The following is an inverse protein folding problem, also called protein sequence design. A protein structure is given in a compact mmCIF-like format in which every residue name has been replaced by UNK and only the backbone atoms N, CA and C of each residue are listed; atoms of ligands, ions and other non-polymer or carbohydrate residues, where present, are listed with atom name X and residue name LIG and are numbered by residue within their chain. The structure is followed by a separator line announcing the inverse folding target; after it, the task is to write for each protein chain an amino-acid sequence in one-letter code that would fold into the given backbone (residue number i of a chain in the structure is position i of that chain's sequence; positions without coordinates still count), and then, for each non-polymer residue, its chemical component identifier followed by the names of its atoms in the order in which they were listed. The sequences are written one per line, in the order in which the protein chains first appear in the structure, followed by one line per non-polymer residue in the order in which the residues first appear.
data_IF_226929117584
#
_entry.id   IF_226929117584
#
_cell.length_a   1.000
_cell.length_b   1.000
_cell.length_c   1.000
_cell.angle_alpha   90.00
_cell.angle_beta   90.00
_cell.angle_gamma   90.00
#
_symmetry.space_group_name_H-M   'P 1'
#
loop_
_entity.id
_entity.type
_entity.pdbx_description
1 polymer ?
#
# COMPACT_ATOMS: atom_id res chain seq x y z
N UNK A 1 72.34 -9.14 30.22
CA UNK A 1 73.44 -7.85 29.18
C UNK A 1 72.50 -6.94 29.02
N UNK A 2 71.75 -6.30 30.13
CA UNK A 2 72.00 -5.14 30.30
C UNK A 2 71.79 -3.99 28.89
N UNK A 3 71.14 -2.79 29.31
CA UNK A 3 70.30 -1.81 28.70
C UNK A 3 71.63 -0.71 28.76
N UNK A 4 71.38 0.36 27.65
CA UNK A 4 70.89 1.70 28.41
C UNK A 4 70.67 2.34 26.64
N UNK A 5 69.32 2.76 26.37
CA UNK A 5 68.40 3.76 26.73
C UNK A 5 68.29 5.65 26.36
N UNK A 6 67.73 5.85 25.70
CA UNK A 6 67.38 7.29 25.02
C UNK A 6 66.38 7.42 23.73
N UNK A 7 65.18 7.57 22.86
CA UNK A 7 64.47 8.87 23.85
C UNK A 7 63.28 8.68 23.42
N UNK A 8 62.29 8.96 23.87
CA UNK A 8 61.12 9.52 23.67
C UNK A 8 60.47 10.32 22.45
N UNK A 9 59.92 10.01 21.75
CA UNK A 9 59.02 10.70 20.64
C UNK A 9 57.38 10.46 21.14
N UNK A 10 56.74 11.67 20.92
CA UNK A 10 55.79 12.09 21.72
C UNK A 10 54.68 12.10 20.09
N UNK A 11 53.67 10.96 20.30
CA UNK A 11 52.49 10.94 19.54
C UNK A 11 51.28 11.49 19.88
N UNK A 12 51.78 13.03 18.61
CA UNK A 12 50.59 14.34 18.79
C UNK A 12 49.52 13.43 17.34
N UNK A 13 49.02 12.78 18.20
CA UNK A 13 47.58 12.41 17.57
C UNK A 13 46.79 13.55 17.52
N UNK A 14 46.60 14.29 16.65
CA UNK A 14 45.77 15.74 16.66
C UNK A 14 44.39 14.88 16.05
N UNK A 15 43.69 15.09 17.43
CA UNK A 15 42.29 14.71 17.46
C UNK A 15 41.65 15.92 16.79
N UNK A 16 41.75 15.82 15.27
CA UNK A 16 40.90 16.95 14.53
C UNK A 16 39.64 16.49 14.53
N UNK A 17 38.54 16.77 15.65
CA UNK A 17 37.28 16.74 15.45
C UNK A 17 36.65 17.45 14.25
N UNK A 18 36.68 16.69 12.95
CA UNK A 18 35.82 17.32 11.91
C UNK A 18 34.37 17.59 12.44
N UNK A 19 34.30 18.61 12.80
CA UNK A 19 32.61 19.18 13.23
C UNK A 19 32.40 19.08 11.67
N UNK A 20 31.54 18.25 11.12
CA UNK A 20 30.78 18.16 10.35
C UNK A 20 29.22 19.34 10.44
N UNK A 21 29.84 20.56 10.05
CA UNK A 21 28.17 21.34 9.92
C UNK A 21 27.94 20.84 8.77
N UNK A 22 26.69 19.90 9.61
CA UNK A 22 25.54 19.80 8.75
C UNK A 22 24.80 21.04 8.41
N UNK A 23 25.06 21.40 6.72
CA UNK A 23 24.61 22.49 6.44
C UNK A 23 22.52 22.22 6.43
N UNK A 24 22.28 22.61 7.28
CA UNK A 24 20.93 22.02 7.00
C UNK A 24 19.91 23.13 6.02
N UNK A 25 19.77 22.51 4.75
CA UNK A 25 18.57 23.39 4.25
C UNK A 25 17.32 23.53 4.50
N UNK A 26 17.67 24.86 5.45
CA UNK A 26 16.05 25.19 6.02
C UNK A 26 15.36 25.57 5.12
N UNK A 27 14.09 25.69 4.90
CA UNK A 27 12.85 26.15 4.45
C UNK A 27 12.65 27.18 4.80
N UNK A 28 12.29 28.52 4.68
CA UNK A 28 12.01 29.36 5.70
C UNK A 28 10.60 29.96 5.30
N UNK A 29 9.45 30.37 6.52
CA UNK A 29 8.18 30.94 6.63
C UNK A 29 8.56 31.80 5.05
N UNK A 30 7.06 31.93 4.04
CA UNK A 30 7.24 32.60 2.70
C UNK A 30 7.87 31.71 1.47
N UNK A 31 8.01 30.84 1.92
CA UNK A 31 8.89 29.25 0.34
C UNK A 31 7.76 28.92 -0.05
N UNK A 32 7.52 29.34 -1.42
CA UNK A 32 6.66 28.21 -1.97
C UNK A 32 7.33 27.56 -3.46
N UNK A 33 6.36 26.34 -3.71
CA UNK A 33 7.05 25.40 -5.04
C UNK A 33 6.12 25.53 -5.58
N UNK A 34 6.14 25.52 -7.05
CA UNK A 34 4.76 25.79 -8.20
C UNK A 34 4.97 24.39 -9.11
N UNK A 35 3.85 23.87 -9.85
CA UNK A 35 3.36 22.24 -10.15
C UNK A 35 4.37 23.15 -11.71
N UNK A 36 4.17 24.60 -12.19
CA UNK A 36 4.09 24.74 -13.22
C UNK A 36 6.35 25.01 -13.44
N UNK A 37 6.83 24.61 -12.06
CA UNK A 37 8.28 24.78 -12.27
C UNK A 37 9.26 23.26 -11.72
N UNK A 38 9.00 22.28 -12.45
CA UNK A 38 9.17 21.47 -12.03
C UNK A 38 10.83 21.11 -11.74
N UNK A 39 11.47 21.68 -12.13
CA UNK A 39 13.00 21.72 -11.16
C UNK A 39 13.05 22.47 -10.29
N UNK A 40 12.38 23.21 -9.45
CA UNK A 40 11.92 24.11 -8.09
C UNK A 40 11.88 22.62 -7.24
N UNK A 41 12.50 22.16 -5.87
CA UNK A 41 12.74 21.53 -5.02
C UNK A 41 13.31 21.95 -3.37
N UNK A 42 12.86 21.61 -2.73
CA UNK A 42 13.55 21.81 -1.24
C UNK A 42 14.22 20.15 -1.27
N UNK A 43 15.30 20.10 -1.35
CA UNK A 43 16.21 19.07 -0.85
C UNK A 43 16.86 18.75 0.72
N UNK A 44 16.55 17.67 1.14
CA UNK A 44 17.68 17.17 1.93
C UNK A 44 19.20 17.22 1.95
N UNK A 45 19.96 17.97 2.85
CA UNK A 45 21.60 18.02 3.05
C UNK A 45 22.11 17.04 2.38
N UNK A 46 21.94 15.80 2.44
CA UNK A 46 23.03 14.72 1.19
C UNK A 46 22.28 15.06 -0.52
N UNK A 47 20.86 15.22 -0.57
CA UNK A 47 20.44 15.05 -1.72
C UNK A 47 20.00 13.65 -2.66
N UNK A 48 19.68 12.98 -1.27
CA UNK A 48 19.27 11.92 -1.50
C UNK A 48 17.08 11.77 -1.83
N UNK A 49 16.63 12.85 -0.57
CA UNK A 49 15.31 13.25 -1.00
C UNK A 49 15.19 14.66 -1.21
N UNK A 50 14.10 14.91 -2.50
CA UNK A 50 13.76 16.09 -2.43
C UNK A 50 11.94 16.62 -2.17
N UNK A 51 11.93 17.58 -1.76
CA UNK A 51 10.62 17.27 -1.86
C UNK A 51 9.92 18.55 -2.79
N UNK A 52 9.16 18.01 -3.67
CA UNK A 52 8.71 18.80 -5.19
C UNK A 52 7.73 18.34 -6.02
N UNK A 53 7.42 19.12 -6.88
CA UNK A 53 5.94 18.24 -7.78
C UNK A 53 6.59 17.18 -8.93
N UNK A 54 5.83 16.22 -8.70
CA UNK A 54 5.94 15.03 -9.61
C UNK A 54 4.69 14.78 -10.72
N UNK A 55 4.83 14.55 -12.05
CA UNK A 55 3.51 14.34 -12.64
C UNK A 55 2.57 13.29 -12.31
N UNK A 56 1.80 13.19 -12.34
CA UNK A 56 1.02 12.32 -12.21
C UNK A 56 1.16 11.02 -13.37
N UNK A 57 1.22 9.70 -12.76
CA UNK A 57 0.97 8.77 -14.21
C UNK A 57 0.09 8.33 -14.66
N UNK A 58 -1.46 9.53 -14.33
CA UNK A 58 -2.43 9.44 -15.61
C UNK A 58 -2.02 9.92 -16.76
N UNK A 59 -2.15 9.32 -18.24
CA UNK A 59 -1.95 9.54 -19.59
C UNK A 59 -3.66 10.55 -19.91
N UNK A 60 -4.12 11.00 -18.67
CA UNK A 60 -5.49 11.90 -18.74
C UNK A 60 -5.38 13.23 -19.12
N UNK A 61 -5.96 13.76 -20.09
CA UNK A 61 -5.88 15.50 -19.93
C UNK A 61 -6.90 15.36 -18.98
N UNK A 62 -7.05 16.75 -18.16
CA UNK A 62 -5.52 17.86 -18.35
C UNK A 62 -4.59 16.89 -17.35
N UNK A 63 -3.44 17.26 -17.50
CA UNK A 63 -2.14 17.27 -16.96
C UNK A 63 -2.39 17.15 -15.72
N UNK A 64 -1.87 16.45 -14.30
CA UNK A 64 -2.23 16.24 -13.20
C UNK A 64 -0.49 16.46 -12.23
N UNK A 65 -0.49 16.74 -11.18
CA UNK A 65 0.64 16.85 -10.79
C UNK A 65 0.52 16.31 -9.09
N UNK A 66 1.09 15.97 -8.17
CA UNK A 66 1.20 16.08 -6.82
C UNK A 66 2.62 16.50 -6.15
N UNK A 67 2.40 16.58 -5.02
CA UNK A 67 3.41 17.19 -4.12
C UNK A 67 4.03 16.33 -3.35
N UNK A 68 4.87 15.83 -3.67
CA UNK A 68 5.65 14.96 -2.88
C UNK A 68 7.40 14.46 -2.36
N UNK A 69 7.53 14.44 -0.80
CA UNK A 69 8.46 13.84 -1.24
C UNK A 69 9.42 12.42 -1.87
N UNK A 70 10.51 12.90 -3.07
CA UNK A 70 10.66 12.05 -3.92
C UNK A 70 12.36 11.66 -3.39
N UNK A 71 12.77 10.21 -3.78
CA UNK A 71 14.01 9.22 -4.10
C UNK A 71 13.93 9.23 -5.41
N UNK A 72 14.54 9.69 -6.41
CA UNK A 72 15.47 9.51 -7.74
C UNK A 72 14.04 8.68 -8.87
N UNK A 73 12.78 9.38 -8.22
CA UNK A 73 11.65 9.51 -9.24
C UNK A 73 10.77 8.59 -8.16
N UNK A 74 11.15 7.99 -7.53
CA UNK A 74 10.23 7.45 -6.42
C UNK A 74 9.22 8.03 -5.51
N UNK A 75 8.54 8.80 -5.45
CA UNK A 75 7.72 9.70 -4.46
C UNK A 75 7.27 8.40 -3.00
N UNK A 76 8.09 8.43 -2.00
CA UNK A 76 7.82 7.93 -0.58
C UNK A 76 6.78 8.57 0.58
N UNK A 77 6.33 9.92 0.24
CA UNK A 77 5.14 10.73 1.04
C UNK A 77 4.91 11.63 -0.16
N UNK A 78 3.20 11.92 -0.40
CA UNK A 78 2.62 13.04 -0.61
C UNK A 78 2.18 13.85 0.49
N UNK A 79 1.66 14.80 -0.11
CA UNK A 79 0.71 15.86 0.23
C UNK A 79 -0.57 15.32 0.35
N UNK A 80 -1.76 15.30 1.32
CA UNK A 80 -3.01 14.74 1.25
C UNK A 80 -2.80 12.92 1.17
N UNK A 81 -3.11 12.20 0.18
CA UNK A 81 -3.36 11.49 0.20
C UNK A 81 -2.67 10.58 -1.39
N UNK A 82 -2.21 9.36 -1.64
CA UNK A 82 -1.58 9.03 -2.88
C UNK A 82 -2.75 9.22 -4.38
N UNK A 83 -3.47 9.48 -3.98
CA UNK A 83 -4.95 9.63 -5.18
C UNK A 83 -4.95 11.37 -5.31
N UNK A 84 -3.99 12.48 -4.54
CA UNK A 84 -4.52 13.87 -4.35
C UNK A 84 -3.54 14.63 -5.61
N UNK A 85 -4.43 14.83 -6.63
CA UNK A 85 -3.70 15.41 -7.61
C UNK A 85 -4.03 17.05 -7.77
N UNK A 86 -3.35 17.59 -8.14
CA UNK A 86 -3.34 19.29 -8.45
C UNK A 86 -3.20 19.52 -10.06
N UNK A 87 -3.39 20.56 -10.37
CA UNK A 87 -3.46 21.02 -11.73
C UNK A 87 -1.88 21.55 -11.56
N UNK A 88 -1.48 22.57 -13.55
CA UNK A 88 -0.50 22.71 -13.67
C UNK A 88 -0.31 24.39 -12.74
N UNK A 89 -1.60 24.68 -12.37
CA UNK A 89 -0.79 26.33 -11.60
C UNK A 89 -1.23 26.14 -9.87
N UNK A 90 -0.99 25.07 -9.72
CA UNK A 90 -1.21 24.62 -7.97
C UNK A 90 0.75 25.18 -7.46
N UNK A 91 0.46 25.34 -6.71
CA UNK A 91 1.79 25.87 -5.34
C UNK A 91 1.23 24.93 -4.26
N UNK A 92 2.82 24.86 -3.69
CA UNK A 92 3.00 24.71 -2.10
C UNK A 92 3.84 25.38 -1.29
N UNK A 93 2.96 25.60 -0.85
CA UNK A 93 3.10 27.16 0.43
C UNK A 93 3.58 26.92 1.61
N UNK A 94 4.60 27.05 1.90
CA UNK A 94 5.40 27.13 3.74
C UNK A 94 4.64 28.68 4.23
N UNK A 95 3.82 28.99 4.79
CA UNK A 95 3.25 30.27 4.50
C UNK A 95 4.15 31.00 6.12
N UNK A 96 3.81 32.22 6.37
CA UNK A 96 4.29 33.17 7.59
C UNK A 96 4.09 32.76 8.86
N UNK A 97 2.33 32.04 8.73
CA UNK A 97 1.59 31.64 9.89
C UNK A 97 2.38 30.50 10.32
N UNK A 98 3.15 29.87 9.37
CA UNK A 98 3.95 28.47 10.26
C UNK A 98 2.93 27.30 9.14
N UNK A 99 2.11 27.36 8.21
CA UNK A 99 0.97 25.77 7.81
C UNK A 99 2.25 25.89 6.30
N UNK A 100 2.30 24.23 6.66
CA UNK A 100 2.28 24.12 4.98
C UNK A 100 1.21 23.27 4.58
N UNK A 101 0.50 24.07 3.27
CA UNK A 101 -0.30 23.61 2.79
C UNK A 101 -0.15 23.61 0.82
N UNK A 102 -1.33 22.71 0.27
CA UNK A 102 -1.31 22.69 -1.00
C UNK A 102 -2.33 23.35 -1.27
N UNK A 103 -2.04 24.44 -2.50
CA UNK A 103 -3.43 24.96 -3.12
C UNK A 103 -3.47 24.43 -4.48
N UNK A 104 -4.65 24.49 -5.15
CA UNK A 104 -5.08 24.03 -6.65
C UNK A 104 -4.43 25.30 -7.56
N UNK A 105 -4.56 25.79 -8.82
CA UNK A 105 -4.34 26.76 -9.68
C UNK A 105 -6.02 27.87 -9.25
N UNK A 106 -6.91 27.46 -8.98
CA UNK A 106 -8.16 27.99 -8.45
C UNK A 106 -7.97 28.94 -7.00
N UNK A 107 -6.83 28.55 -6.49
CA UNK A 107 -6.36 29.20 -5.17
C UNK A 107 -6.94 27.85 -4.21
N UNK A 108 -8.04 27.15 -4.40
CA UNK A 108 -8.43 26.16 -3.49
C UNK A 108 -7.58 25.32 -2.36
N UNK A 109 -7.67 25.71 -1.14
CA UNK A 109 -6.58 24.58 -0.52
C UNK A 109 -6.96 22.98 -0.54
N UNK A 110 -6.34 22.25 -1.02
CA UNK A 110 -6.30 20.24 -1.34
C UNK A 110 -5.85 19.74 0.21
N UNK A 111 -4.83 20.28 0.82
CA UNK A 111 -4.28 19.80 1.70
C UNK A 111 -3.02 20.78 2.76
N UNK A 112 -3.25 20.61 3.86
CA UNK A 112 -2.79 21.40 4.65
C UNK A 112 -2.08 20.67 6.49
N UNK A 113 -1.01 21.01 6.51
CA UNK A 113 -0.47 20.49 7.84
C UNK A 113 -1.04 20.72 8.91
N UNK A 114 -1.63 21.59 9.12
CA UNK A 114 -2.79 22.61 10.32
C UNK A 114 -1.64 23.01 11.31
N UNK A 115 -0.90 23.61 11.14
CA UNK A 115 0.11 24.06 12.00
C UNK A 115 0.24 25.58 12.22
N UNK A 116 -0.67 25.97 11.49
CA UNK A 116 -0.91 27.79 12.02
C UNK A 116 -1.26 27.95 13.08
N UNK A 117 -0.65 28.97 13.58
CA UNK A 117 -0.37 29.67 14.75
C UNK A 117 0.86 28.62 16.04
N UNK A 118 0.88 27.89 16.00
CA UNK A 118 2.00 26.85 16.28
C UNK A 118 3.37 27.28 16.69
N UNK A 119 4.05 28.53 16.32
CA UNK A 119 4.78 29.00 16.14
C UNK A 119 6.02 28.59 15.53
N UNK A 120 5.70 27.55 14.37
CA UNK A 120 6.46 26.77 13.28
C UNK A 120 7.29 28.23 12.83
N UNK A 121 8.52 28.56 12.81
CA UNK A 121 9.19 28.83 12.21
C UNK A 121 10.51 28.20 11.26
N UNK A 122 10.39 27.20 11.39
CA UNK A 122 11.52 26.45 10.05
C UNK A 122 10.69 25.44 9.89
N UNK A 123 11.23 24.93 8.45
CA UNK A 123 10.90 23.28 8.15
C UNK A 123 12.46 22.50 7.32
N UNK A 124 12.35 21.38 7.33
CA UNK A 124 13.53 20.76 7.19
C UNK A 124 13.16 19.52 6.31
N UNK A 125 13.73 18.75 5.09
CA UNK A 125 13.59 18.12 5.01
C UNK A 125 15.12 16.62 5.21
N UNK A 126 15.30 16.13 5.95
CA UNK A 126 16.32 15.09 6.33
C UNK A 126 16.23 14.25 5.62
N UNK A 127 17.47 13.51 5.86
CA UNK A 127 17.91 12.67 5.23
C UNK A 127 18.00 11.53 5.58
N UNK A 128 16.49 11.49 6.08
CA UNK A 128 15.95 9.87 6.60
C UNK A 128 14.53 10.23 5.44
N UNK A 129 14.16 11.18 4.48
CA UNK A 129 13.00 11.46 4.12
C UNK A 129 12.21 12.33 4.91
N UNK A 130 12.69 12.32 6.05
CA UNK A 130 11.29 12.83 7.29
C UNK A 130 11.42 14.37 6.65
N UNK A 131 10.21 15.11 6.09
CA UNK A 131 10.05 16.73 6.25
C UNK A 131 9.24 16.84 8.15
N UNK A 132 10.41 17.65 8.52
CA UNK A 132 9.84 18.45 9.76
C UNK A 132 9.37 19.87 9.66
N UNK A 133 8.57 20.23 10.68
CA UNK A 133 8.03 21.49 11.18
C UNK A 133 8.38 22.00 12.18
N UNK A 134 9.05 22.80 12.71
CA UNK A 134 9.56 22.96 13.59
C UNK A 134 9.41 24.37 14.22
N UNK A 135 9.18 24.30 15.51
CA UNK A 135 9.20 25.67 16.51
C UNK A 135 10.24 25.60 17.47
N UNK A 136 11.20 26.18 17.22
CA UNK A 136 12.76 26.16 17.59
C UNK A 136 13.46 24.91 17.32
N UNK A 137 13.46 24.46 18.39
CA UNK A 137 14.33 22.67 18.83
C UNK A 137 12.82 21.50 18.45
N UNK A 138 11.66 21.92 18.90
CA UNK A 138 10.50 21.14 19.29
C UNK A 138 10.02 21.16 17.52
N UNK A 139 10.10 19.51 17.05
CA UNK A 139 8.81 19.66 16.30
C UNK A 139 7.71 19.57 16.39
N UNK A 140 6.68 20.16 15.69
CA UNK A 140 5.53 20.54 15.57
C UNK A 140 4.37 19.09 14.81
N UNK A 141 5.11 19.34 13.33
CA UNK A 141 4.88 18.16 12.76
C UNK A 141 5.89 17.51 11.85
N UNK A 142 5.50 16.30 11.33
CA UNK A 142 6.47 15.37 10.60
C UNK A 142 5.67 14.36 9.46
N UNK A 143 5.90 14.14 8.26
CA UNK A 143 5.73 13.30 7.80
C UNK A 143 5.81 11.99 7.72
N UNK A 144 6.52 11.73 8.61
CA UNK A 144 6.71 10.43 9.15
C UNK A 144 5.71 9.51 10.38
N UNK A 145 5.03 10.70 10.79
CA UNK A 145 3.40 10.75 11.67
C UNK A 145 2.51 10.63 10.77
N UNK A 146 2.36 10.95 9.53
CA UNK A 146 1.31 11.05 8.57
C UNK A 146 1.71 10.07 7.49
N UNK A 147 1.53 8.94 7.07
CA UNK A 147 2.39 8.39 6.33
C UNK A 147 1.15 8.48 5.00
N UNK A 148 1.56 8.50 3.88
CA UNK A 148 0.51 7.46 3.07
C UNK A 148 0.42 6.42 2.72
N UNK A 149 1.24 6.09 1.50
CA UNK A 149 1.51 4.72 1.00
C UNK A 149 2.69 3.65 1.51
N UNK A 150 3.45 4.79 1.73
CA UNK A 150 4.80 4.63 1.88
C UNK A 150 5.51 4.18 3.61
N UNK A 151 6.08 3.08 3.84
CA UNK A 151 6.80 3.34 5.00
C UNK A 151 8.62 3.16 4.07
N UNK A 152 9.52 3.98 4.89
CA UNK A 152 11.06 3.69 4.50
C UNK A 152 11.73 3.89 5.95
N UNK A 153 12.60 3.33 6.07
CA UNK A 153 13.84 3.13 7.08
C UNK A 153 13.79 4.56 8.00
N UNK A 154 13.85 3.47 9.68
CA UNK A 154 14.05 5.05 10.80
C UNK A 154 12.53 5.55 10.89
N UNK A 155 11.60 4.82 10.19
CA UNK A 155 9.99 5.61 10.35
C UNK A 155 9.17 4.96 11.07
N UNK A 156 8.94 4.46 12.21
CA UNK A 156 8.40 3.90 13.33
C UNK A 156 6.76 4.04 12.66
N UNK A 157 6.19 2.82 12.21
CA UNK A 157 4.65 2.79 12.18
C UNK A 157 3.25 2.14 13.11
N UNK A 158 2.56 3.26 14.02
CA UNK A 158 2.39 2.78 14.85
C UNK A 158 0.80 2.51 14.93
N UNK A 159 0.15 2.31 15.91
CA UNK A 159 -1.50 1.32 15.90
C UNK A 159 -2.51 2.39 15.58
N UNK A 160 -1.85 3.98 15.26
CA UNK A 160 -2.96 5.00 15.00
C UNK A 160 -2.73 5.82 13.79
N UNK A 161 -1.71 4.87 12.79
CA UNK A 161 -1.31 5.21 11.63
C UNK A 161 -1.80 3.96 10.55
N UNK A 162 -2.16 4.30 9.35
CA UNK A 162 -2.86 4.32 8.21
C UNK A 162 -2.25 4.34 7.09
N UNK A 163 -2.06 3.32 6.42
CA UNK A 163 -1.25 3.56 4.89
C UNK A 163 -2.20 3.45 4.19
N UNK A 164 -2.87 4.01 3.18
CA UNK A 164 -3.90 4.12 1.87
C UNK A 164 -3.88 3.83 0.37
N UNK A 165 -4.09 3.29 -0.29
CA UNK A 165 -4.06 3.55 -1.19
C UNK A 165 -5.08 2.78 -2.23
N UNK A 166 -6.09 3.95 -2.98
CA UNK A 166 -7.30 3.68 -3.37
C UNK A 166 -8.51 3.13 -2.01
N UNK A 167 -9.11 2.03 -2.53
CA UNK A 167 -9.91 1.00 -1.64
C UNK A 167 -8.97 0.53 -0.36
N UNK A 168 -8.43 0.28 -0.85
CA UNK A 168 -6.98 -0.29 -0.04
C UNK A 168 -6.89 -0.19 1.40
N UNK A 169 -6.27 -0.54 2.35
CA UNK A 169 -5.37 0.04 3.69
C UNK A 169 -4.98 -0.88 3.98
N UNK A 170 -3.99 -0.36 4.68
CA UNK A 170 -2.91 -0.92 5.52
C UNK A 170 -3.09 -0.73 7.28
N UNK A 171 -2.92 -0.92 8.24
CA UNK A 171 -2.74 -1.10 9.80
C UNK A 171 -2.11 -1.86 10.44
N UNK A 172 -1.86 -1.72 11.52
CA UNK A 172 -0.85 -2.33 12.70
C UNK A 172 -2.03 -2.53 13.90
N UNK A 173 -2.50 -3.74 14.07
CA UNK A 173 -3.55 -3.79 15.31
C UNK A 173 -2.44 -3.80 16.41
N UNK A 174 -2.81 -3.43 17.59
CA UNK A 174 -2.43 -3.52 19.09
C UNK A 174 -2.18 -4.84 19.40
N UNK A 175 -2.28 -6.14 18.61
CA UNK A 175 -1.85 -7.06 19.47
C UNK A 175 -0.94 -7.95 18.37
N UNK A 176 -0.37 -7.22 17.51
CA UNK A 176 0.59 -6.98 16.60
C UNK A 176 0.25 -8.04 15.33
N UNK A 177 -0.82 -7.78 15.34
CA UNK A 177 -1.39 -8.46 13.64
C UNK A 177 -1.14 -7.11 12.70
N UNK A 178 -0.34 -7.67 11.75
CA UNK A 178 -0.30 -6.82 10.04
C UNK A 178 -1.61 -6.92 9.50
N UNK A 179 -2.06 -6.34 9.57
CA UNK A 179 -3.90 -6.42 8.72
C UNK A 179 -3.78 -5.68 7.23
N UNK A 180 -4.00 -6.25 6.03
CA UNK A 180 -4.71 -5.42 4.99
C UNK A 180 -6.52 -5.87 4.80
N UNK A 181 -7.06 -4.49 4.35
CA UNK A 181 -8.20 -4.32 4.39
C UNK A 181 -8.53 -3.68 2.96
N UNK A 182 -10.03 -3.99 1.93
CA UNK A 182 -10.58 -3.11 1.44
C UNK A 182 -11.63 -2.74 1.53
N UNK A 183 -11.82 -1.49 1.58
CA UNK A 183 -12.64 -0.75 1.99
C UNK A 183 -13.22 -0.51 3.58
N UNK A 184 -11.74 -0.46 4.52
CA UNK A 184 -11.53 -0.74 5.64
C UNK A 184 -12.52 -1.42 6.88
N UNK A 185 -13.20 -2.39 5.81
CA UNK A 185 -13.99 -2.91 6.46
C UNK A 185 -13.34 -4.55 6.26
N UNK A 186 -13.40 -4.78 5.01
CA UNK A 186 -12.68 -6.22 4.49
C UNK A 186 -11.28 -7.19 4.54
N UNK A 187 -11.28 -7.39 5.64
CA UNK A 187 -9.89 -7.85 5.91
C UNK A 187 -9.73 -9.28 5.05
N UNK A 188 -8.81 -8.84 4.18
CA UNK A 188 -8.59 -10.26 3.31
C UNK A 188 -6.95 -10.59 3.50
N UNK A 189 -6.31 -9.95 4.13
CA UNK A 189 -4.71 -10.66 4.92
C UNK A 189 -4.22 -9.84 5.88
N UNK A 190 -4.31 -11.06 7.09
CA UNK A 190 -3.34 -11.15 8.16
C UNK A 190 -1.90 -11.52 8.60
N UNK A 191 -1.25 -11.06 9.09
CA UNK A 191 0.22 -11.39 9.51
C UNK A 191 -0.32 -11.50 11.24
N UNK A 192 0.28 -12.18 11.87
CA UNK A 192 0.08 -12.00 13.73
C UNK A 192 1.68 -12.67 14.12
N UNK A 193 1.86 -12.10 15.36
CA UNK A 193 3.18 -12.37 15.40
C UNK A 193 3.11 -13.93 16.16
N UNK A 194 4.14 -15.00 16.22
CA UNK A 194 4.10 -16.33 16.10
C UNK A 194 3.15 -17.11 17.55
N UNK A 195 2.96 -17.77 17.47
CA UNK A 195 1.86 -18.59 18.71
C UNK A 195 2.60 -18.73 19.78
N UNK A 196 4.03 -18.93 19.76
CA UNK A 196 4.76 -19.26 20.81
C UNK A 196 5.37 -17.73 21.31
N UNK A 197 5.08 -16.26 20.77
CA UNK A 197 5.35 -15.02 21.63
C UNK A 197 3.90 -15.02 22.47
N UNK A 198 4.29 -15.47 23.34
CA UNK A 198 2.69 -15.03 24.92
C UNK A 198 3.74 -13.80 25.58
N UNK A 199 3.27 -12.47 25.00
CA UNK A 199 3.39 -10.76 25.17
C UNK A 199 1.98 -10.24 24.82
N UNK A 200 1.39 -10.04 26.02
CA UNK A 200 0.74 -8.95 25.65
C UNK A 200 1.29 -7.26 25.22
N UNK A 201 1.13 -6.73 23.92
CA UNK A 201 1.96 -5.58 23.58
C UNK A 201 1.01 -4.29 24.02
N UNK A 202 1.85 -3.61 24.04
CA UNK A 202 1.34 -2.10 24.59
C UNK A 202 1.14 -1.20 23.96
N UNK A 203 2.27 -0.88 23.11
CA UNK A 203 1.97 0.38 21.70
C UNK A 203 3.02 -0.21 20.84
N UNK A 204 2.80 -1.37 20.00
CA UNK A 204 3.62 -2.06 19.16
C UNK A 204 4.08 -0.95 18.00
N UNK A 205 5.26 -0.90 17.40
CA UNK A 205 5.74 -0.27 16.25
C UNK A 205 5.97 -0.96 15.40
N UNK A 206 5.49 -1.06 14.02
CA UNK A 206 6.43 -1.93 13.16
C UNK A 206 7.57 -0.80 12.60
N UNK A 207 8.87 -1.03 11.83
CA UNK A 207 9.83 -0.83 10.92
C UNK A 207 10.59 -2.00 10.03
N UNK A 208 10.74 -0.50 9.32
CA UNK A 208 11.75 -1.33 8.22
C UNK A 208 12.83 -0.99 8.32
N UNK A 209 14.45 -2.02 8.57
CA UNK A 209 15.68 -1.70 8.45
C UNK A 209 16.21 -1.19 6.87
N UNK A 210 17.00 -0.63 6.68
CA UNK A 210 17.96 -0.69 5.80
C UNK A 210 18.64 -1.89 4.95
N UNK A 211 18.50 -2.74 5.94
CA UNK A 211 19.10 -3.57 5.52
C UNK A 211 18.03 -4.81 4.92
N UNK A 212 16.81 -4.48 5.14
CA UNK A 212 15.78 -5.26 4.66
C UNK A 212 14.92 -6.25 5.51
N UNK A 213 14.88 -5.93 7.20
CA UNK A 213 14.19 -6.51 7.91
C UNK A 213 13.39 -5.69 8.05
N UNK A 214 11.89 -6.56 8.42
CA UNK A 214 10.62 -5.40 8.61
C UNK A 214 10.19 -6.33 9.81
N UNK A 215 10.10 -6.11 11.21
CA UNK A 215 10.15 -6.30 12.40
C UNK A 215 9.26 -5.30 13.72
N UNK A 216 8.36 -6.09 13.69
CA UNK A 216 7.80 -5.53 14.90
C UNK A 216 8.83 -5.43 16.50
N UNK A 217 8.37 -3.79 17.15
CA UNK A 217 8.99 -3.84 18.96
C UNK A 217 8.17 -3.23 19.74
N UNK A 218 8.35 -3.54 20.34
CA UNK A 218 7.30 -2.85 21.80
C UNK A 218 8.21 -3.14 22.84
N UNK A 219 8.01 -2.42 23.85
CA UNK A 219 8.40 -2.71 25.81
C UNK A 219 8.22 -4.09 26.08
N UNK A 220 6.93 -4.96 25.86
CA UNK A 220 6.92 -6.38 26.13
C UNK A 220 8.04 -7.15 25.25
N UNK A 221 8.39 -6.89 24.56
CA UNK A 221 9.28 -7.89 23.68
C UNK A 221 11.18 -7.49 24.20
N UNK A 222 11.15 -8.71 24.43
CA UNK A 222 12.83 -8.42 25.00
C UNK A 222 14.04 -8.19 23.82
N UNK A 223 13.14 -8.54 22.14
CA UNK A 223 14.01 -8.32 20.84
C UNK A 223 12.55 -7.73 20.17
N UNK A 224 13.06 -7.13 19.04
CA UNK A 224 11.83 -7.11 17.68
C UNK A 224 11.61 -8.21 16.96
N UNK A 225 10.69 -8.71 17.26
CA UNK A 225 9.39 -9.84 16.52
C UNK A 225 9.56 -9.40 14.48
N UNK A 226 10.76 -10.49 14.08
CA UNK A 226 10.92 -10.65 12.57
C UNK A 226 9.53 -10.64 12.23
N UNK A 227 9.00 -9.95 10.77
CA UNK A 227 8.19 -10.20 10.54
C UNK A 227 8.03 -10.57 8.79
N UNK A 228 9.06 -10.06 8.09
CA UNK A 228 9.39 -10.68 6.95
C UNK A 228 10.96 -9.93 6.65
N UNK A 229 11.34 -10.71 5.39
CA UNK A 229 12.99 -10.64 5.33
C UNK A 229 12.58 -10.16 3.55
N UNK A 230 13.25 -8.92 2.85
CA UNK A 230 13.40 -8.70 1.69
C UNK A 230 14.00 -9.85 1.08
N UNK A 231 14.20 -10.07 0.21
CA UNK A 231 14.80 -11.32 -0.56
C UNK A 231 15.90 -11.17 -1.08
N UNK A 232 16.74 -9.79 -0.90
CA UNK A 232 17.90 -9.34 -0.77
C UNK A 232 18.60 -8.63 0.32
N UNK A 233 18.02 -9.16 1.65
CA UNK A 233 18.04 -8.74 2.95
C UNK A 233 19.66 -8.71 3.10
N UNK A 234 20.29 -8.10 3.48
CA UNK A 234 21.91 -7.21 4.02
C UNK A 234 22.36 -7.68 2.80
N UNK A 235 21.95 -7.45 1.30
CA UNK A 235 22.84 -7.57 -0.18
C UNK A 235 22.47 -5.75 -0.30
N UNK A 236 24.54 -5.14 -0.76
CA UNK A 236 24.50 -4.15 -1.41
C UNK A 236 24.61 -3.04 -0.17
N UNK A 237 25.11 -1.92 -1.01
CA UNK A 237 25.14 -0.52 -0.34
C UNK A 237 24.17 -0.03 -0.76
N UNK A 238 23.62 1.19 0.06
CA UNK A 238 23.59 2.49 -0.74
C UNK A 238 21.75 2.35 -1.30
N UNK A 239 21.18 0.86 -0.78
CA UNK A 239 19.86 0.90 -1.43
C UNK A 239 18.97 1.53 -0.80
N UNK A 240 18.06 1.80 -1.32
CA UNK A 240 16.65 2.52 -0.41
C UNK A 240 15.92 1.06 -0.20
N UNK A 241 15.39 0.95 0.68
CA UNK A 241 14.44 -0.43 0.91
C UNK A 241 13.02 0.62 1.69
N UNK A 242 11.79 -0.04 1.02
CA UNK A 242 10.62 1.09 1.26
C UNK A 242 9.55 -0.05 1.42
N UNK A 243 8.65 -0.17 2.38
CA UNK A 243 7.56 -1.10 2.68
C UNK A 243 6.28 -0.36 1.64
N UNK A 244 5.19 -0.63 0.56
CA UNK A 244 4.32 0.03 0.25
C UNK A 244 3.41 -0.84 -0.05
N UNK A 245 1.90 0.27 0.23
CA UNK A 245 0.90 -0.57 -0.41
C UNK A 245 0.75 0.31 -1.93
N UNK A 246 0.95 -0.82 -2.62
CA UNK A 246 0.09 -0.23 -3.86
C UNK A 246 -0.92 -0.40 -3.98
N UNK A 247 -1.80 0.48 -5.47
CA UNK A 247 -3.04 0.68 -5.66
C UNK A 247 -3.61 -0.73 -6.07
N UNK A 248 -2.87 -1.54 -6.41
CA UNK A 248 -3.48 -3.05 -6.50
C UNK A 248 -3.51 -3.49 -5.19
N UNK A 249 -3.92 -3.27 -4.29
CA UNK A 249 -3.95 -3.74 -3.12
C UNK A 249 -2.85 -4.79 -1.95
N UNK A 250 -1.78 -4.82 -2.97
CA UNK A 250 -0.73 -5.14 -2.52
C UNK A 250 0.68 -4.54 -1.23
N UNK A 251 0.97 -5.54 -0.61
CA UNK A 251 1.69 -4.79 0.76
C UNK A 251 3.25 -5.43 0.18
N UNK A 252 3.93 -4.65 -0.29
CA UNK A 252 5.41 -4.73 -0.83
C UNK A 252 6.43 -4.50 0.02
N UNK A 253 7.81 -4.81 -0.17
CA UNK A 253 9.21 -4.75 0.01
C UNK A 253 9.95 -4.55 -1.16
N UNK A 254 10.32 -2.83 -1.48
CA UNK A 254 10.96 -2.43 -2.70
C UNK A 254 12.53 -2.22 -2.57
N UNK A 255 13.21 -2.47 -3.09
CA UNK A 255 14.42 -1.96 -3.60
C UNK A 255 14.13 -1.48 -4.59
N UNK A 256 15.49 0.20 -4.59
CA UNK A 256 16.22 0.60 -5.71
C UNK A 256 17.16 1.13 -4.93
N UNK A 257 18.27 1.08 -5.95
CA UNK A 257 19.89 1.18 -5.81
C UNK A 257 20.01 2.96 -5.87
N UNK A 258 20.28 3.70 -5.56
CA UNK A 258 20.84 5.09 -5.46
C UNK A 258 21.17 5.40 -6.94
N UNK A 259 20.41 6.21 -7.19
CA UNK A 259 20.99 6.75 -8.48
C UNK A 259 20.05 6.15 -9.63
N UNK A 260 19.69 4.51 -9.44
CA UNK A 260 19.26 4.00 -10.53
C UNK A 260 17.57 3.96 -11.03
N UNK A 261 16.73 5.10 -10.47
CA UNK A 261 15.61 5.49 -10.31
C UNK A 261 14.11 3.76 -10.77
N UNK A 262 15.06 2.47 -10.85
CA UNK A 262 14.75 1.78 -10.93
C UNK A 262 13.98 0.86 -9.54
N UNK A 263 12.79 0.52 -9.41
CA UNK A 263 12.04 -0.16 -7.87
C UNK A 263 12.43 -2.16 -8.51
N UNK A 264 12.30 -2.36 -7.44
CA UNK A 264 12.44 -4.43 -7.79
C UNK A 264 11.75 -4.72 -6.40
N UNK A 265 10.98 -5.63 -6.91
CA UNK A 265 10.03 -6.26 -5.52
C UNK A 265 10.93 -7.34 -5.09
N UNK A 266 10.85 -7.34 -3.39
CA UNK A 266 11.91 -8.02 -2.82
C UNK A 266 11.00 -9.06 -1.71
N UNK A 267 9.96 -8.69 -1.18
CA UNK A 267 8.02 -9.15 -0.68
C UNK A 267 7.55 -8.48 -0.99
N UNK A 268 6.56 -10.07 -0.88
CA UNK A 268 4.99 -9.13 -1.13
C UNK A 268 4.29 -10.32 -0.31
N UNK A 269 3.18 -9.25 0.83
CA UNK A 269 2.40 -10.06 1.66
C UNK A 269 1.39 -11.09 1.10
N UNK A 270 0.84 -10.95 -0.18
CA UNK A 270 0.04 -11.76 -0.76
C UNK A 270 1.09 -12.55 -2.29
N UNK A 271 1.28 -13.56 -1.94
CA UNK A 271 2.27 -13.92 -3.57
C UNK A 271 1.29 -14.02 -4.63
N UNK A 272 -0.09 -14.19 -4.32
CA UNK A 272 -0.64 -14.55 -5.69
C UNK A 272 -1.82 -13.40 -6.13
N UNK A 273 -1.41 -12.18 -6.86
CA UNK A 273 -2.41 -11.51 -6.95
C UNK A 273 -3.43 -11.50 -7.25
N UNK A 274 -3.91 -12.83 -7.48
CA UNK A 274 -5.39 -12.71 -8.24
C UNK A 274 -6.51 -13.13 -6.43
N UNK A 275 -5.32 -13.72 -5.42
CA UNK A 275 -5.81 -14.05 -4.18
C UNK A 275 -6.17 -12.07 -3.42
N UNK A 276 -5.44 -11.14 -3.88
CA UNK A 276 -6.26 -9.98 -3.35
C UNK A 276 -7.50 -9.36 -3.58
N UNK A 277 -8.65 -9.36 -2.23
CA UNK A 277 -9.81 -9.01 -2.73
C UNK A 277 -9.98 -7.95 -3.34
N UNK A 278 -10.76 -8.14 -4.33
CA UNK A 278 -11.07 -6.89 -5.22
C UNK A 278 -10.51 -6.43 -6.16
N UNK A 279 -9.68 -7.03 -6.39
CA UNK A 279 -8.51 -6.70 -7.83
C UNK A 279 -9.24 -6.64 -9.08
N UNK A 280 -10.10 -7.37 -9.61
CA UNK A 280 -10.88 -7.25 -10.54
C UNK A 280 -12.18 -6.55 -10.42
N UNK A 281 -12.85 -5.80 -9.02
CA UNK A 281 -13.71 -5.55 -8.91
C UNK A 281 -14.98 -6.39 -8.97
N UNK A 282 -16.30 -6.26 -9.02
CA UNK A 282 -17.74 -6.88 -9.18
C UNK A 282 -17.56 -7.55 -9.94
N UNK A 283 -18.16 -8.90 -10.15
CA UNK A 283 -18.60 -10.37 -11.05
C UNK A 283 -17.61 -10.10 -11.83
N UNK A 284 -16.04 -9.14 -12.25
CA UNK A 284 -14.66 -9.51 -12.42
C UNK A 284 -13.88 -10.59 -12.25
N UNK A 285 -13.27 -11.17 -12.90
CA UNK A 285 -12.45 -12.84 -13.13
C UNK A 285 -11.16 -12.41 -13.11
N UNK A 286 -10.13 -12.76 -11.88
CA UNK A 286 -8.91 -12.53 -12.00
C UNK A 286 -8.10 -14.01 -12.47
N UNK A 287 -7.17 -13.96 -13.72
CA UNK A 287 -6.65 -14.86 -14.39
C UNK A 287 -5.28 -14.35 -14.55
N UNK A 288 -4.30 -15.52 -15.01
CA UNK A 288 -3.47 -15.21 -15.53
C UNK A 288 -2.96 -14.89 -16.70
N UNK A 289 -2.67 -13.74 -17.86
CA UNK A 289 -1.69 -14.06 -18.68
C UNK A 289 -0.38 -13.66 -18.82
N UNK A 290 0.57 -15.07 -19.39
CA UNK A 290 2.04 -15.07 -18.59
C UNK A 290 2.04 -14.96 -17.17
N UNK A 291 2.99 -13.56 -17.35
CA UNK A 291 3.19 -13.37 -15.41
C UNK A 291 2.55 -11.76 -15.23
N UNK A 292 1.39 -11.37 -15.96
CA UNK A 292 0.85 -10.64 -15.49
C UNK A 292 -1.16 -10.96 -15.36
N UNK A 293 -1.32 -10.44 -14.10
CA UNK A 293 -2.52 -10.42 -13.55
C UNK A 293 -3.91 -9.98 -14.68
N UNK A 294 -4.51 -10.47 -14.85
CA UNK A 294 -5.56 -9.98 -15.74
C UNK A 294 -7.14 -9.74 -15.46
N UNK A 295 -7.96 -8.99 -15.70
CA UNK A 295 -9.02 -8.91 -15.19
C UNK A 295 -9.98 -8.70 -16.50
N UNK A 296 -11.11 -10.14 -16.40
CA UNK A 296 -12.06 -10.17 -17.18
C UNK A 296 -13.65 -10.31 -17.07
N UNK A 297 -14.67 -10.66 -17.43
CA UNK A 297 -15.98 -10.67 -17.22
C UNK A 297 -15.95 -12.02 -17.68
N UNK A 298 -16.89 -12.79 -16.34
CA UNK A 298 -17.54 -14.38 -16.69
C UNK A 298 -17.85 -14.63 -17.91
N UNK A 299 -18.68 -14.37 -18.71
CA UNK A 299 -19.43 -15.11 -20.15
C UNK A 299 -19.51 -13.01 -20.68
N UNK A 300 -20.28 -13.61 -22.05
CA UNK A 300 -21.20 -12.50 -22.12
C UNK A 300 -22.24 -12.09 -22.34
N UNK A 301 -22.61 -12.40 -20.84
CA UNK A 301 -23.62 -12.03 -20.47
C UNK A 301 -23.60 -10.77 -19.59
N UNK A 302 -22.48 -10.78 -20.16
CA UNK A 302 -21.77 -9.38 -18.56
C UNK A 302 -20.59 -8.38 -19.52
N UNK A 303 -21.12 -7.18 -19.23
CA UNK A 303 -20.55 -6.18 -19.84
C UNK A 303 -19.23 -5.54 -18.56
N UNK A 304 -18.36 -4.98 -19.14
CA UNK A 304 -17.48 -4.26 -18.19
C UNK A 304 -18.00 -3.26 -17.49
N UNK A 305 -17.93 -2.46 -16.25
CA UNK A 305 -18.30 -1.63 -16.07
C UNK A 305 -17.40 -0.14 -16.55
N UNK A 306 -15.77 -0.55 -16.95
CA UNK A 306 -15.95 0.69 -17.40
C UNK A 306 -14.37 -0.22 -18.49
N UNK A 307 -15.00 -0.13 -19.77
CA UNK A 307 -13.90 -0.72 -20.76
C UNK A 307 -12.47 -0.38 -20.98
N UNK A 308 -12.15 0.99 -20.18
CA UNK A 308 -10.89 1.22 -20.12
C UNK A 308 -9.71 1.01 -18.84
N UNK A 309 -10.71 0.09 -17.80
CA UNK A 309 -10.01 -0.46 -16.49
C UNK A 309 -10.88 -1.46 -16.28
N UNK A 310 -10.60 -2.40 -16.63
CA UNK A 310 -11.07 -3.92 -16.52
C UNK A 310 -10.87 -4.34 -14.90
N UNK A 311 -10.18 -3.21 -14.15
CA UNK A 311 -10.71 -3.86 -12.24
C UNK A 311 -11.36 -3.14 -11.49
N UNK A 312 -12.73 -2.36 -12.67
CA UNK A 312 -13.65 -2.00 -12.13
C UNK A 312 -14.70 -2.58 -12.38
N UNK A 313 -14.77 -4.19 -12.46
CA UNK A 313 -15.27 -5.03 -12.78
C UNK A 313 -16.31 -5.60 -13.81
N UNK A 314 -17.19 -6.00 -13.82
CA UNK A 314 -18.48 -6.12 -14.78
C UNK A 314 -19.86 -6.25 -13.88
N UNK A 315 -20.50 -6.06 -14.94
CA UNK A 315 -22.27 -5.98 -14.63
C UNK A 315 -23.04 -7.19 -15.23
N UNK A 316 -23.82 -7.60 -15.06
CA UNK A 316 -24.80 -7.90 -16.12
C UNK A 316 -25.19 -7.36 -16.87
N UNK A 317 -25.81 -8.12 -17.95
CA UNK A 317 -26.69 -7.05 -19.72
C UNK A 317 -27.91 -7.23 -18.87
N UNK A 318 -28.42 -8.32 -18.49
CA UNK A 318 -29.66 -8.25 -17.62
C UNK A 318 -29.78 -8.98 -16.31
N UNK A 319 -30.34 -8.43 -15.77
CA UNK A 319 -30.42 -8.55 -13.89
C UNK A 319 -31.65 -9.71 -13.76
N UNK A 320 -31.13 -10.52 -12.91
CA UNK A 320 -32.20 -11.94 -12.76
C UNK A 320 -33.48 -11.42 -12.15
N UNK A 321 -33.86 -10.71 -11.54
CA UNK A 321 -35.41 -10.28 -11.28
C UNK A 321 -35.97 -9.39 -12.75
N UNK A 322 -34.85 -9.53 -13.75
CA UNK A 322 -35.80 -9.07 -14.86
C UNK A 322 -35.99 -10.39 -15.88
N UNK A 323 -35.67 -11.85 -15.71
CA UNK A 323 -36.03 -12.76 -15.90
C UNK A 323 -36.70 -13.88 -15.30
N UNK A 324 -37.76 -13.71 -14.84
CA UNK A 324 -38.25 -14.49 -13.63
C UNK A 324 -38.63 -15.89 -14.59
N UNK A 325 -38.12 -17.04 -13.97
CA UNK A 325 -38.50 -18.35 -14.28
C UNK A 325 -37.77 -18.99 -16.01
N UNK A 326 -36.60 -17.77 -16.31
CA UNK A 326 -35.63 -17.74 -17.30
C UNK A 326 -34.29 -17.93 -16.79
N UNK A 327 -33.75 -18.08 -15.87
CA UNK A 327 -32.12 -17.54 -15.16
C UNK A 327 -31.88 -19.25 -15.13
N UNK A 328 -30.48 -19.64 -15.73
CA UNK A 328 -29.64 -20.06 -15.70
C UNK A 328 -28.31 -20.38 -15.13
N UNK A 329 -27.75 -21.39 -14.94
CA UNK A 329 -26.43 -21.27 -14.05
C UNK A 329 -25.44 -21.43 -15.31
N UNK A 330 -24.13 -20.66 -15.47
CA UNK A 330 -23.48 -20.41 -15.97
C UNK A 330 -22.15 -21.01 -15.58
N UNK A 331 -21.49 -22.12 -16.26
CA UNK A 331 -20.41 -22.76 -15.52
C UNK A 331 -19.26 -22.11 -16.07
N UNK A 332 -18.27 -21.95 -14.89
CA UNK A 332 -16.82 -21.83 -14.72
C UNK A 332 -15.88 -22.61 -14.42
N UNK A 333 -15.21 -23.50 -15.11
CA UNK A 333 -14.26 -24.49 -14.66
C UNK A 333 -13.12 -23.78 -14.34
N UNK A 334 -12.19 -24.32 -12.95
CA UNK A 334 -10.88 -23.95 -12.90
C UNK A 334 -11.13 -22.89 -11.68
N UNK A 335 -12.46 -22.48 -11.27
CA UNK A 335 -12.77 -20.90 -11.39
C UNK A 335 -13.16 -20.92 -9.75
N UNK A 336 -13.08 -20.41 -8.81
CA UNK A 336 -13.42 -19.66 -7.49
C UNK A 336 -13.91 -18.49 -7.12
N UNK A 337 -15.11 -18.53 -6.64
CA UNK A 337 -15.71 -17.27 -6.67
C UNK A 337 -15.22 -16.67 -4.87
N UNK A 338 -15.03 -14.95 -5.01
CA UNK A 338 -14.55 -14.75 -3.85
C UNK A 338 -15.35 -13.84 -3.39
N UNK A 339 -15.97 -14.18 -2.00
CA UNK A 339 -16.92 -13.21 -1.52
C UNK A 339 -16.38 -12.61 -0.13
N UNK A 340 -17.21 -11.24 0.37
CA UNK A 340 -17.00 -11.13 1.83
C UNK A 340 -16.41 -12.16 2.54
N UNK A 341 -14.98 -12.40 3.42
CA UNK A 341 -14.78 -13.32 4.54
C UNK A 341 -15.33 -12.61 5.74
N UNK A 342 -15.28 -13.22 6.53
CA UNK A 342 -15.42 -15.07 6.74
C UNK A 342 -16.81 -15.33 6.03
N UNK A 343 -16.82 -16.49 5.29
CA UNK A 343 -18.20 -16.70 4.37
C UNK A 343 -18.82 -17.49 6.36
N UNK A 344 -20.45 -17.29 5.51
CA UNK A 344 -21.78 -17.38 6.75
C UNK A 344 -21.36 -18.92 6.73
N UNK A 345 -21.42 -19.77 8.21
CA UNK A 345 -21.80 -21.27 7.89
C UNK A 345 -23.23 -21.58 7.46
N UNK A 346 -24.22 -20.35 7.41
CA UNK A 346 -25.51 -20.66 6.30
C UNK A 346 -25.23 -20.37 4.63
N UNK A 347 -23.99 -20.52 4.82
CA UNK A 347 -23.14 -20.29 2.97
C UNK A 347 -22.55 -21.50 2.42
N UNK A 348 -22.38 -22.76 3.58
CA UNK A 348 -21.56 -23.79 3.60
C UNK A 348 -22.29 -25.08 3.65
N UNK A 349 -22.23 -25.85 2.70
CA UNK A 349 -22.91 -27.29 2.54
C UNK A 349 -22.62 -28.50 2.08
N UNK A 350 -22.58 -29.16 2.11
CA UNK A 350 -21.39 -30.55 1.80
C UNK A 350 -22.50 -31.65 1.29
N UNK A 351 -22.26 -31.08 -0.26
CA UNK A 351 -23.14 -31.36 -1.01
C UNK A 351 -22.24 -32.10 -3.02
N UNK A 352 -22.81 -32.55 -3.51
CA UNK A 352 -22.17 -32.48 -5.11
C UNK A 352 -22.31 -31.64 -5.55
N UNK A 353 -21.26 -31.85 -6.97
CA UNK A 353 -21.56 -30.63 -7.48
C UNK A 353 -22.56 -30.62 -8.77
N UNK A 354 -23.32 -31.09 -8.81
CA UNK A 354 -24.38 -31.39 -9.50
C UNK A 354 -25.67 -30.36 -8.77
N UNK A 355 -25.59 -31.12 -7.38
CA UNK A 355 -26.61 -31.02 -6.62
C UNK A 355 -26.39 -29.40 -5.97
N UNK A 356 -25.06 -29.03 -5.90
CA UNK A 356 -24.25 -27.25 -5.51
C UNK A 356 -24.85 -26.47 -6.34
N UNK A 357 -24.97 -26.63 -8.15
CA UNK A 357 -25.64 -26.03 -8.87
C UNK A 357 -26.96 -26.00 -8.93
N UNK A 358 -27.69 -26.91 -8.75
CA UNK A 358 -29.27 -27.41 -8.73
C UNK A 358 -29.63 -26.31 -7.49
N UNK A 359 -29.60 -26.52 -6.43
CA UNK A 359 -29.91 -25.81 -5.10
C UNK A 359 -29.47 -24.41 -5.51
N UNK A 360 -28.32 -23.88 -6.01
CA UNK A 360 -28.34 -22.44 -6.05
C UNK A 360 -29.32 -21.63 -6.95
N UNK A 361 -29.80 -22.76 -7.95
CA UNK A 361 -30.70 -22.16 -9.44
C UNK A 361 -31.89 -21.54 -8.79
N UNK A 362 -32.69 -22.77 -7.73
CA UNK A 362 -33.79 -22.90 -7.01
C UNK A 362 -33.90 -22.17 -6.35
N UNK A 363 -33.04 -21.91 -5.53
CA UNK A 363 -32.88 -20.62 -4.33
C UNK A 363 -32.84 -19.25 -4.55
N UNK A 364 -34.02 -18.71 -4.43
CA UNK A 364 -33.65 -17.22 -4.84
C UNK A 364 -33.03 -16.50 -4.24
N UNK A 365 -32.12 -16.57 -3.32
CA UNK A 365 -31.69 -16.05 -2.12
C UNK A 365 -29.99 -16.05 -3.08
N UNK A 366 -29.61 -17.33 -3.86
CA UNK A 366 -28.50 -17.40 -4.08
C UNK A 366 -28.37 -16.75 -5.45
N UNK A 367 -27.35 -16.38 -5.74
CA UNK A 367 -26.73 -15.68 -7.01
C UNK A 367 -25.69 -16.64 -7.76
N UNK A 368 -24.68 -17.10 -7.37
CA UNK A 368 -23.22 -17.97 -7.34
C UNK A 368 -23.25 -18.90 -6.21
N UNK A 369 -22.34 -20.40 -7.44
CA UNK A 369 -21.89 -21.14 -5.95
C UNK A 369 -20.87 -21.40 -6.72
N UNK A 370 -19.82 -22.11 -5.62
CA UNK A 370 -18.61 -22.72 -6.24
C UNK A 370 -18.84 -24.42 -5.55
N UNK A 371 -18.53 -25.04 -5.89
CA UNK A 371 -17.89 -26.33 -5.79
C UNK A 371 -16.55 -27.09 -5.82
N UNK A 372 -15.81 -27.36 -4.23
CA UNK A 372 -14.95 -27.60 -4.47
C UNK A 372 -14.67 -29.21 -4.88
N UNK A 373 -13.77 -29.70 -5.68
CA UNK A 373 -13.31 -31.05 -5.80
C UNK A 373 -11.76 -31.19 -5.90
N UNK A 374 -11.48 -30.95 -4.54
CA UNK A 374 -10.54 -31.14 -3.60
C UNK A 374 -10.44 -32.02 -2.43
N UNK A 375 -12.12 -33.30 -2.35
CA UNK A 375 -12.03 -34.26 -1.60
C UNK A 375 -13.06 -33.62 -0.48
N UNK A 376 -12.94 -31.89 -0.28
CA UNK A 376 -13.67 -31.75 1.13
C UNK A 376 -15.38 -31.84 0.89
N UNK A 377 -15.86 -32.20 -0.42
CA UNK A 377 -17.71 -32.02 -0.36
C UNK A 377 -18.15 -31.16 -0.28
N UNK A 378 -17.17 -29.36 -0.44
CA UNK A 378 -17.66 -28.68 -0.09
C UNK A 378 -18.55 -27.34 -1.13
N UNK A 379 -19.47 -26.88 -0.20
CA UNK A 379 -20.20 -25.97 -2.01
C UNK A 379 -20.49 -24.81 -1.05
N UNK A 380 -19.90 -23.53 -1.82
CA UNK A 380 -20.32 -22.73 -1.01
C UNK A 380 -21.31 -21.59 -1.75
N UNK A 381 -22.86 -21.24 -1.53
CA UNK A 381 -23.61 -20.49 -1.62
C UNK A 381 -23.11 -19.16 -1.58
N UNK A 382 -23.34 -18.13 -3.19
CA UNK A 382 -22.84 -16.42 -2.62
C UNK A 382 -24.47 -16.22 -2.89
N UNK A 383 -24.79 -15.08 -1.54
CA UNK A 383 -25.53 -14.29 -2.04
C UNK A 383 -25.81 -13.03 -2.68
N UNK A 384 -26.44 -12.02 -2.96
CA UNK A 384 -26.07 -10.89 -3.66
C UNK A 384 -25.39 -9.78 -3.00
N UNK A 385 -24.82 -9.31 -3.48
CA UNK A 385 -23.45 -8.67 -2.90
C UNK A 385 -22.50 -8.78 -4.17
N UNK A 386 -21.46 -8.40 -3.53
CA UNK A 386 -19.70 -8.65 -3.77
C UNK A 386 -18.93 -9.98 -4.54
N UNK A 387 -19.19 -9.82 -5.80
CA UNK A 387 -18.66 -11.37 -6.14
C UNK A 387 -17.16 -11.05 -7.21
N UNK A 388 -16.59 -11.59 -6.74
CA UNK A 388 -15.51 -11.72 -7.80
C UNK A 388 -14.74 -13.03 -7.96
N UNK A 389 -13.85 -13.49 -8.66
CA UNK A 389 -13.31 -14.44 -9.35
C UNK A 389 -11.45 -14.47 -9.04
N UNK A 390 -10.97 -15.97 -8.96
CA UNK A 390 -10.35 -16.29 -9.57
C UNK A 390 -10.09 -17.36 -10.23
N UNK A 391 -9.92 -17.48 -11.69
CA UNK A 391 -9.48 -18.65 -12.28
C UNK A 391 -8.21 -18.92 -12.68
N UNK A 392 -7.83 -20.11 -12.65
CA UNK A 392 -6.61 -20.82 -12.83
C UNK A 392 -6.73 -22.25 -13.16
N UNK A 393 -5.24 -22.96 -14.06
CA UNK A 393 -6.18 -24.37 -14.02
C UNK A 393 -5.12 -25.33 -12.71
N UNK A 394 -4.69 -24.32 -11.99
CA UNK A 394 -4.37 -25.20 -10.63
C UNK A 394 -5.57 -25.48 -9.89
N UNK A 395 -6.38 -24.33 -9.96
CA UNK A 395 -7.47 -24.48 -9.09
C UNK A 395 -8.88 -25.24 -9.13
N UNK A 396 -8.49 -26.64 -8.22
CA UNK A 396 -9.51 -27.54 -8.13
C UNK A 396 -11.29 -27.16 -7.67
N UNK A 397 -11.76 -26.34 -8.52
CA UNK A 397 -13.00 -26.17 -8.09
C UNK A 397 -13.84 -25.73 -9.56
N UNK A 398 -15.26 -25.35 -9.34
CA UNK A 398 -15.65 -25.32 -10.35
C UNK A 398 -17.07 -24.06 -9.73
N UNK A 399 -16.83 -23.53 -10.39
CA UNK A 399 -18.21 -21.68 -10.00
C UNK A 399 -19.36 -21.75 -11.10
N UNK A 400 -20.38 -21.44 -10.37
CA UNK A 400 -21.51 -20.94 -11.39
C UNK A 400 -22.08 -19.64 -10.49
N UNK A 401 -22.48 -18.76 -11.89
CA UNK A 401 -23.22 -17.60 -11.61
C UNK A 401 -24.70 -17.85 -12.30
N UNK A 402 -25.35 -17.18 -11.58
CA UNK A 402 -26.95 -16.93 -12.53
C UNK A 402 -26.79 -16.21 -13.26
N UNK A 403 -27.25 -15.81 -14.57
CA UNK A 403 -27.66 -15.58 -16.12
C UNK A 403 -29.11 -15.55 -16.37
N UNK A 404 -29.11 -14.72 -17.41
CA UNK A 404 -30.48 -14.28 -17.79
C UNK A 404 -30.42 -15.52 -19.21
N UNK A 405 -30.99 -16.13 -19.98
CA UNK A 405 -30.98 -16.38 -21.43
C UNK A 405 -29.99 -17.96 -21.44
N UNK A 406 -29.57 -18.18 -22.71
CA UNK A 406 -28.94 -19.69 -23.01
C UNK A 406 -27.47 -19.15 -22.56
N UNK A 407 -26.52 -19.81 -21.68
CA UNK A 407 -25.12 -19.91 -21.21
C UNK A 407 -24.46 -20.25 -22.57
#
# INVERSE_FOLDING_TARGET
MDIPSQTLWFLLVHLCLIITTTTSSHISPGSTLYASSPNQTWSSPNNTFSLGFIPSTSTSTPFSFSAAINYNGIPIWQAGNPSTTVDSGASLQFLPSGNLRLVNGSGATVWESNTAGLGVSVATLEDSGNLVLKNGTISVWSSFEKPTDTIVPLQNFTTDKVLRNGLYSFTLASVGNLTLKWNDRIVYWTQGLSSSINASLSSPSLGLQSIGILSISDLALPTPVIMAYSSDYAEGSDILRFLRLDSDGNLRIYSSARGSGTITIRWAAVLDQCLVFGYCGNFGICSYNGMNPVCGCPSENFDPIDPKDSRKGCKRKVEIEDCPGNSTMLELEHTRFLTYPPESASQVFFVGITACRLNCIVAGSCVASTSLSDGSGLCYFKTPGFISGYQSPTIPSTSYVKVCGQV
#
